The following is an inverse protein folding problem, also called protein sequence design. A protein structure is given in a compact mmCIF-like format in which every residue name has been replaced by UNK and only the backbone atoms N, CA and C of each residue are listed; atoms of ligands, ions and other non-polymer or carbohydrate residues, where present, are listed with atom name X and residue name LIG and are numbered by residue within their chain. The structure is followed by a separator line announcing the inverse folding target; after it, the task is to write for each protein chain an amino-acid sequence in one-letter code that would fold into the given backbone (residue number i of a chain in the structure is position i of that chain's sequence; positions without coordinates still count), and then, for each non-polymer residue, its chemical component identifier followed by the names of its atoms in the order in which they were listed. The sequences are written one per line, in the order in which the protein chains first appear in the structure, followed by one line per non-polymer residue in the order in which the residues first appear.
data_IF_883724161476
#
_entry.id   IF_883724161476
#
_cell.length_a   1.000
_cell.length_b   1.000
_cell.length_c   1.000
_cell.angle_alpha   90.00
_cell.angle_beta   90.00
_cell.angle_gamma   90.00
#
_symmetry.space_group_name_H-M   'P 1'
#
loop_
_entity.id
_entity.type
_entity.pdbx_description
1 polymer ?
#
# COMPACT_ATOMS: atom_id res chain seq x y z
N UNK A 1 16.16 29.83 -3.37
CA UNK A 1 15.33 30.96 -2.86
C UNK A 1 16.21 32.35 -2.87
N UNK A 2 15.21 33.08 -3.84
CA UNK A 2 16.02 33.92 -4.63
C UNK A 2 15.50 35.58 -3.97
N UNK A 3 16.33 36.41 -3.23
CA UNK A 3 17.80 36.11 -3.08
C UNK A 3 18.45 35.34 -2.05
N UNK A 4 17.56 35.25 -0.87
CA UNK A 4 18.62 34.44 0.21
C UNK A 4 17.73 34.18 1.38
N UNK A 5 17.89 33.16 2.08
CA UNK A 5 17.17 32.29 3.07
C UNK A 5 16.99 31.11 3.32
N UNK A 6 16.63 30.19 4.15
CA UNK A 6 16.19 28.53 4.47
C UNK A 6 15.14 28.06 4.90
N UNK A 7 15.27 26.74 4.09
CA UNK A 7 13.81 25.98 4.47
C UNK A 7 14.46 25.37 5.27
N UNK A 8 13.41 24.40 6.12
CA UNK A 8 13.59 23.37 7.10
C UNK A 8 13.13 22.27 6.14
N UNK A 9 12.00 22.03 5.41
CA UNK A 9 11.64 21.20 4.57
C UNK A 9 10.75 21.72 2.96
N UNK A 10 10.67 20.93 2.16
CA UNK A 10 10.38 21.35 1.29
C UNK A 10 9.53 19.63 0.22
N UNK A 11 8.05 19.96 0.67
CA UNK A 11 7.47 18.60 -0.46
C UNK A 11 6.71 19.31 -1.22
N UNK A 12 6.68 18.02 -2.53
CA UNK A 12 6.64 18.77 -3.39
C UNK A 12 5.50 17.41 -3.91
N UNK A 13 4.19 17.57 -3.64
CA UNK A 13 3.25 16.82 -4.53
C UNK A 13 2.99 16.08 -5.77
N UNK A 14 2.40 14.75 -6.25
CA UNK A 14 2.79 14.93 -7.82
C UNK A 14 1.46 13.42 -8.08
N UNK A 15 1.16 13.29 -8.81
CA UNK A 15 1.07 12.26 -9.64
C UNK A 15 2.30 11.49 -10.34
N UNK A 16 2.75 10.10 -9.99
CA UNK A 16 3.60 9.74 -10.93
C UNK A 16 2.99 8.86 -11.93
N UNK A 17 3.20 8.87 -13.42
CA UNK A 17 3.17 8.73 -14.25
C UNK A 17 4.27 7.25 -14.75
N UNK A 18 3.11 6.10 -14.52
CA UNK A 18 4.04 4.37 -14.86
C UNK A 18 4.21 4.98 -16.49
N UNK A 19 6.10 4.22 -16.74
CA UNK A 19 6.58 3.88 -17.54
C UNK A 19 5.52 3.19 -18.73
N UNK A 20 5.70 3.48 -19.69
CA UNK A 20 5.31 2.65 -21.13
C UNK A 20 5.79 1.63 -20.94
N UNK A 21 4.91 0.13 -20.48
CA UNK A 21 5.15 -1.34 -20.35
C UNK A 21 5.98 -1.42 -22.02
N UNK A 22 6.54 -1.93 -22.51
CA UNK A 22 7.15 -2.43 -23.35
C UNK A 22 6.48 -3.82 -23.39
N UNK A 23 5.72 -4.06 -24.61
CA UNK A 23 5.02 -5.37 -25.06
C UNK A 23 6.59 -5.69 -25.40
N UNK A 24 6.78 -6.91 -24.73
CA UNK A 24 8.41 -7.81 -25.26
C UNK A 24 7.50 -8.52 -25.75
N UNK A 25 8.03 -8.31 -27.26
CA UNK A 25 7.40 -9.44 -28.42
C UNK A 25 8.42 -10.87 -27.92
N UNK A 26 8.80 -10.97 -27.29
CA UNK A 26 9.77 -12.21 -27.06
C UNK A 26 8.86 -13.37 -26.61
N UNK A 27 8.97 -14.65 -26.61
CA UNK A 27 8.22 -15.52 -25.83
C UNK A 27 9.24 -16.03 -24.93
N UNK A 28 9.05 -15.15 -23.99
CA UNK A 28 9.39 -15.27 -22.35
C UNK A 28 8.37 -16.13 -21.81
N UNK A 29 8.49 -17.62 -21.22
CA UNK A 29 7.24 -18.65 -20.97
C UNK A 29 6.85 -17.95 -19.60
N UNK A 30 7.40 -16.99 -18.98
CA UNK A 30 6.55 -16.43 -18.05
C UNK A 30 6.54 -14.71 -18.36
N UNK A 31 5.31 -14.42 -18.02
CA UNK A 31 4.59 -13.28 -18.16
C UNK A 31 5.29 -11.77 -17.44
N UNK A 32 6.00 -10.97 -17.80
CA UNK A 32 7.05 -9.97 -16.62
C UNK A 32 6.22 -9.50 -15.49
N UNK A 33 6.17 -10.02 -14.19
CA UNK A 33 5.73 -9.93 -13.03
C UNK A 33 5.95 -8.44 -12.32
N UNK A 34 4.95 -7.35 -12.43
CA UNK A 34 5.15 -5.85 -11.72
C UNK A 34 4.33 -5.70 -10.70
N UNK A 35 5.14 -5.06 -9.80
CA UNK A 35 4.22 -4.50 -8.72
C UNK A 35 3.34 -3.22 -8.60
N UNK A 36 2.26 -4.24 -9.11
CA UNK A 36 1.02 -3.07 -9.01
C UNK A 36 0.81 -2.07 -8.25
N UNK A 37 1.48 -2.16 -6.38
CA UNK A 37 1.57 -1.68 -5.59
C UNK A 37 2.28 -0.45 -5.69
N UNK A 38 3.48 -0.61 -6.02
CA UNK A 38 4.38 0.49 -5.98
C UNK A 38 4.01 2.07 -6.14
N UNK A 39 4.41 2.81 -5.35
CA UNK A 39 4.15 4.37 -5.24
C UNK A 39 5.14 4.97 -6.75
N UNK A 40 5.88 4.10 -7.52
CA UNK A 40 6.55 4.70 -8.75
C UNK A 40 6.02 4.10 -10.02
N UNK A 41 4.94 3.00 -9.71
CA UNK A 41 3.81 3.01 -10.55
C UNK A 41 2.72 3.58 -10.09
N UNK A 42 2.87 4.68 -9.55
CA UNK A 42 1.35 5.69 -9.33
C UNK A 42 0.37 5.11 -8.41
N UNK A 43 0.95 3.47 -6.81
CA UNK A 43 0.27 3.52 -6.12
C UNK A 43 0.20 4.43 -5.02
N UNK A 44 -0.99 4.49 -4.89
CA UNK A 44 -0.85 5.18 -3.18
C UNK A 44 -2.12 5.08 -2.17
N UNK A 45 -1.40 4.79 -0.90
CA UNK A 45 -2.28 4.63 0.18
C UNK A 45 -3.33 5.58 0.15
N UNK A 46 -4.74 5.93 -0.02
CA UNK A 46 -5.62 6.29 0.44
C UNK A 46 -6.24 6.81 1.86
N UNK A 47 -6.06 5.82 2.39
CA UNK A 47 -6.42 6.03 4.06
C UNK A 47 -6.04 4.94 4.95
N UNK A 48 -6.00 5.10 6.25
CA UNK A 48 -5.85 3.78 7.19
C UNK A 48 -6.61 4.51 8.19
N UNK A 49 -6.59 3.20 9.16
CA UNK A 49 -7.52 3.61 10.46
C UNK A 49 -6.71 4.84 11.41
N UNK A 50 -5.13 4.19 11.42
CA UNK A 50 -4.49 4.79 12.12
C UNK A 50 -2.89 4.98 11.73
N UNK A 51 -2.41 5.91 11.98
CA UNK A 51 -0.65 6.16 11.59
C UNK A 51 0.03 6.47 12.80
N UNK A 52 -0.18 6.40 13.99
CA UNK A 52 0.27 6.92 15.28
C UNK A 52 1.29 7.11 15.37
N UNK A 53 2.63 6.48 14.83
CA UNK A 53 4.22 6.06 15.07
C UNK A 53 4.86 6.53 12.84
N UNK A 54 4.19 5.62 12.53
CA UNK A 54 4.66 6.17 10.71
C UNK A 54 3.33 6.06 10.21
N UNK A 55 3.81 6.85 8.66
CA UNK A 55 2.66 6.80 7.99
C UNK A 55 2.32 4.94 6.94
N UNK A 56 1.23 4.90 6.82
CA UNK A 56 1.13 4.05 5.74
C UNK A 56 1.51 3.93 4.86
N UNK A 57 1.76 5.44 3.92
CA UNK A 57 2.54 5.35 2.59
C UNK A 57 4.02 4.86 1.97
N UNK A 58 4.30 4.47 3.73
CA UNK A 58 5.96 3.82 3.99
C UNK A 58 5.64 2.45 3.35
N UNK A 59 4.53 1.79 2.97
CA UNK A 59 4.57 0.19 2.44
C UNK A 59 4.69 0.16 1.20
N UNK A 60 4.57 1.33 0.09
CA UNK A 60 4.40 1.77 -1.35
C UNK A 60 5.58 1.96 -1.56
N UNK A 61 6.67 2.22 -0.47
CA UNK A 61 8.23 2.63 -1.32
C UNK A 61 8.71 1.74 -1.66
N UNK A 62 10.13 1.78 -2.68
CA UNK A 62 11.07 0.62 -2.68
C UNK A 62 11.85 0.50 -1.99
N UNK A 63 12.18 -1.28 -1.86
CA UNK A 63 13.04 -1.80 -0.78
C UNK A 63 11.96 -2.07 0.39
N UNK A 64 13.28 -2.63 1.31
CA UNK A 64 12.79 -3.17 2.42
C UNK A 64 12.91 -2.16 3.29
N UNK A 65 13.20 -0.55 3.39
CA UNK A 65 13.42 0.37 5.02
C UNK A 65 14.57 -0.12 5.47
N UNK A 66 15.43 0.47 5.98
CA UNK A 66 16.23 0.77 6.91
C UNK A 66 16.32 -0.20 7.93
N UNK A 67 14.82 0.82 8.73
CA UNK A 67 14.16 0.33 10.33
C UNK A 67 12.37 -0.35 10.25
N UNK A 68 12.25 0.05 11.91
CA UNK A 68 10.70 0.19 11.63
C UNK A 68 10.25 1.58 11.21
N UNK A 69 10.94 3.10 11.20
CA UNK A 69 10.71 4.36 10.70
C UNK A 69 10.12 4.08 9.28
N UNK A 70 10.74 3.52 8.30
CA UNK A 70 10.27 2.87 7.03
C UNK A 70 8.88 2.27 6.83
N UNK A 71 8.77 1.98 7.98
CA UNK A 71 7.69 1.05 7.64
C UNK A 71 6.19 1.76 8.04
N UNK A 72 4.94 0.75 7.69
CA UNK A 72 3.73 1.60 8.92
C UNK A 72 3.45 0.82 10.25
N UNK A 73 2.88 1.73 11.51
CA UNK A 73 2.89 0.80 12.69
C UNK A 73 2.06 1.84 13.30
N UNK A 74 0.56 1.26 13.66
CA UNK A 74 -0.25 1.89 14.81
C UNK A 74 -0.07 1.49 16.34
N UNK A 75 -0.91 2.56 17.00
CA UNK A 75 -0.92 2.47 18.29
C UNK A 75 -1.76 0.77 18.80
N UNK A 76 -1.07 0.63 19.99
CA UNK A 76 -1.05 -0.94 20.44
C UNK A 76 -2.87 -0.58 20.89
N UNK A 77 -3.83 -1.35 20.33
CA UNK A 77 -5.05 -1.34 20.49
C UNK A 77 -5.54 -2.48 22.06
N UNK A 78 -6.49 -1.97 22.84
CA UNK A 78 -6.86 -3.14 23.62
C UNK A 78 -8.45 -3.35 23.52
N UNK A 79 -9.00 -2.63 22.67
CA UNK A 79 -10.60 -3.08 22.68
C UNK A 79 -10.46 -4.54 21.66
N UNK A 80 -11.21 -5.46 22.09
CA UNK A 80 -11.79 -7.26 21.55
C UNK A 80 -12.31 -7.29 19.70
N UNK A 81 -11.45 -7.52 19.01
CA UNK A 81 -11.76 -7.30 17.47
C UNK A 81 -11.29 -6.28 17.07
N UNK A 82 -10.38 -5.88 17.93
CA UNK A 82 -9.84 -4.18 16.91
C UNK A 82 -9.14 -4.74 15.87
N UNK A 83 -9.10 -4.19 14.54
CA UNK A 83 -8.34 -4.13 13.07
C UNK A 83 -7.81 -2.70 12.92
N UNK A 84 -6.71 -2.93 12.21
CA UNK A 84 -6.03 -1.84 11.42
C UNK A 84 -5.72 -2.06 10.02
N UNK A 85 -6.71 -0.74 9.55
CA UNK A 85 -6.75 -1.45 8.33
C UNK A 85 -5.79 -0.38 7.24
N UNK A 86 -5.59 -0.59 6.58
CA UNK A 86 -5.03 0.43 4.84
C UNK A 86 -5.57 0.15 3.41
N UNK A 87 -6.24 0.92 3.01
CA UNK A 87 -6.63 1.59 1.47
C UNK A 87 -5.59 2.34 0.33
N UNK A 88 -5.49 0.98 -0.44
CA UNK A 88 -4.35 1.29 -1.55
C UNK A 88 -4.81 1.35 -2.65
N UNK A 89 -4.49 2.31 -3.62
CA UNK A 89 -5.05 2.13 -4.86
C UNK A 89 -3.83 1.48 -5.37
N UNK A 90 -4.05 0.84 -6.42
CA UNK A 90 -3.05 -0.07 -7.09
C UNK A 90 -2.80 1.17 -8.17
N UNK A 91 -1.53 1.05 -8.33
CA UNK A 91 -0.86 2.34 -9.72
C UNK A 91 -1.24 1.61 -10.88
N UNK A 92 -1.24 0.95 -11.25
CA UNK A 92 -1.36 -0.51 -12.69
C UNK A 92 -3.15 -1.14 -12.38
N UNK A 93 -3.92 -0.79 -12.99
CA UNK A 93 -4.89 -2.16 -13.04
C UNK A 93 -4.30 -3.25 -13.86
N UNK A 94 -4.67 -4.12 -13.33
CA UNK A 94 -4.18 -5.73 -13.51
C UNK A 94 -4.95 -6.99 -12.52
N UNK A 95 -3.42 -8.18 -12.53
CA UNK A 95 -4.17 -9.54 -12.09
C UNK A 95 -3.42 -9.56 -10.80
N UNK A 96 -3.76 -9.64 -9.70
CA UNK A 96 -2.48 -10.56 -8.65
C UNK A 96 -2.20 -11.52 -8.63
N UNK A 97 -1.08 -11.70 -9.29
CA UNK A 97 -0.38 -13.63 -9.23
C UNK A 97 0.50 -13.51 -7.52
N UNK A 98 0.63 -12.52 -6.94
CA UNK A 98 1.72 -12.71 -5.69
C UNK A 98 1.11 -11.35 -4.76
N UNK A 99 0.86 -11.94 -3.98
CA UNK A 99 0.65 -10.91 -2.54
C UNK A 99 1.89 -10.95 -1.71
N UNK A 100 2.61 -9.96 -1.26
CA UNK A 100 3.39 -9.42 -0.34
C UNK A 100 3.50 -8.59 0.95
N UNK A 101 3.82 -9.71 2.15
CA UNK A 101 3.03 -8.75 3.56
C UNK A 101 4.82 -8.71 4.26
N UNK A 102 5.51 -7.83 3.97
CA UNK A 102 6.67 -7.92 4.86
C UNK A 102 6.92 -7.70 6.35
N UNK A 103 6.99 -7.96 7.23
CA UNK A 103 6.91 -7.53 8.50
C UNK A 103 8.41 -7.12 9.41
N UNK A 104 9.49 -6.80 8.09
CA UNK A 104 11.14 -6.57 8.16
C UNK A 104 10.85 -5.69 9.40
N UNK A 105 11.87 -5.94 10.23
CA UNK A 105 12.40 -4.77 11.49
C UNK A 105 10.98 -4.37 12.74
N UNK A 106 9.89 -5.07 12.27
CA UNK A 106 9.06 -5.00 13.50
C UNK A 106 8.66 -6.63 14.44
N UNK A 107 9.91 -6.50 15.13
CA UNK A 107 10.03 -7.72 16.10
C UNK A 107 9.63 -7.62 17.89
N UNK A 108 8.10 -7.76 17.59
CA UNK A 108 7.31 -8.08 18.60
C UNK A 108 5.71 -7.47 18.66
N UNK A 109 6.30 -6.67 18.06
CA UNK A 109 4.94 -5.91 17.31
C UNK A 109 4.51 -6.25 16.03
N UNK A 110 4.70 -6.83 14.96
CA UNK A 110 4.25 -7.57 13.87
C UNK A 110 2.66 -7.97 14.00
N UNK A 111 1.42 -7.61 13.16
CA UNK A 111 0.80 -8.17 13.19
C UNK A 111 0.31 -9.76 13.34
N UNK A 112 -0.35 -9.35 14.35
CA UNK A 112 -0.70 -11.04 14.67
C UNK A 112 -1.50 -11.74 13.78
N UNK A 113 -2.19 -11.33 12.76
CA UNK A 113 -2.55 -11.87 11.40
C UNK A 113 -2.94 -10.95 10.61
N UNK A 114 -2.98 -11.40 9.07
CA UNK A 114 -3.32 -10.04 7.98
C UNK A 114 -4.09 -10.99 7.01
N UNK A 115 -5.14 -10.06 6.64
CA UNK A 115 -5.90 -10.57 5.09
C UNK A 115 -5.85 -9.41 4.19
N UNK A 116 -5.92 -10.17 2.90
CA UNK A 116 -5.82 -8.63 2.22
C UNK A 116 -7.01 -9.18 1.20
N UNK A 117 -8.02 -7.73 1.30
CA UNK A 117 -8.68 -7.31 0.08
C UNK A 117 -8.70 -6.84 -1.05
N UNK A 118 -9.36 -7.35 -2.33
CA UNK A 118 -9.50 -6.45 -3.67
C UNK A 118 -10.32 -6.27 -3.89
N UNK A 119 -10.66 -4.91 -4.67
CA UNK A 119 -12.11 -4.17 -4.81
C UNK A 119 -11.55 -3.63 -6.78
N UNK A 120 -12.51 -4.09 -7.66
CA UNK A 120 -12.22 -3.89 -8.73
C UNK A 120 -12.82 -2.68 -9.05
N UNK A 121 -12.02 -1.43 -9.68
CA UNK A 121 -12.76 -0.15 -10.15
C UNK A 121 -13.88 0.02 -11.78
N UNK A 122 -14.88 0.32 -11.10
CA UNK A 122 -16.10 0.21 -11.64
C UNK A 122 -17.39 0.10 -10.74
N UNK A 123 -17.02 -0.52 -9.37
CA UNK A 123 -17.75 -1.07 -8.43
C UNK A 123 -18.34 0.61 -7.69
N UNK A 124 -17.41 1.65 -7.78
CA UNK A 124 -17.77 2.62 -6.64
C UNK A 124 -17.51 3.70 -7.49
N UNK A 125 -17.72 5.18 -7.31
CA UNK A 125 -17.12 6.07 -8.38
C UNK A 125 -15.90 6.08 -8.15
N UNK A 126 -15.00 6.96 -9.70
CA UNK A 126 -13.73 6.93 -9.79
C UNK A 126 -13.00 7.54 -8.64
N UNK A 127 -13.95 8.54 -8.26
CA UNK A 127 -12.94 9.61 -7.51
C UNK A 127 -13.36 9.39 -5.88
N UNK A 128 -13.98 8.32 -5.57
CA UNK A 128 -14.61 7.47 -4.40
C UNK A 128 -13.80 6.58 -3.46
N UNK A 129 -13.23 6.90 -2.63
CA UNK A 129 -12.49 6.20 -1.52
C UNK A 129 -13.34 5.39 -0.79
N UNK A 130 -13.49 3.63 -1.24
CA UNK A 130 -14.12 2.95 -0.38
C UNK A 130 -13.97 2.60 0.72
N UNK A 131 -15.03 3.09 1.39
CA UNK A 131 -14.93 2.33 3.00
C UNK A 131 -14.23 1.14 3.39
N UNK A 132 -13.59 0.75 4.34
CA UNK A 132 -12.85 -0.48 4.50
C UNK A 132 -14.03 -1.31 4.85
N UNK A 133 -15.24 -1.37 5.23
CA UNK A 133 -16.35 -2.55 5.32
C UNK A 133 -17.16 -2.49 3.93
N UNK A 134 -16.89 -1.76 2.80
CA UNK A 134 -17.80 -1.58 1.74
C UNK A 134 -18.25 -3.11 1.60
N UNK A 135 -19.12 -3.64 1.18
CA UNK A 135 -19.48 -4.86 0.30
C UNK A 135 -19.14 -5.54 -0.54
N UNK A 136 -18.14 -4.67 -1.61
CA UNK A 136 -17.67 -5.05 -2.53
C UNK A 136 -16.41 -6.17 -2.85
N UNK A 137 -15.89 -5.64 -1.25
CA UNK A 137 -14.56 -6.01 -1.03
C UNK A 137 -14.27 -7.69 -0.99
N UNK A 138 -13.45 -8.37 -1.92
CA UNK A 138 -13.56 -9.94 -2.26
C UNK A 138 -12.32 -10.14 -1.60
N UNK A 139 -12.06 -11.19 -1.27
CA UNK A 139 -11.33 -11.89 0.02
C UNK A 139 -10.31 -12.49 -1.02
N UNK A 140 -8.76 -12.01 -1.01
CA UNK A 140 -7.74 -12.61 -2.02
C UNK A 140 -6.82 -12.89 -0.66
N UNK A 141 -6.34 -12.99 0.58
CA UNK A 141 -5.65 -13.68 1.34
C UNK A 141 -6.52 -13.91 2.94
N UNK A 142 -6.82 -14.68 3.14
CA UNK A 142 -7.44 -15.15 4.17
C UNK A 142 -6.69 -15.07 5.26
N UNK A 143 -7.22 -14.52 6.34
CA UNK A 143 -6.36 -13.98 7.80
C UNK A 143 -6.63 -15.95 8.55
N UNK A 144 -5.35 -16.16 8.99
CA UNK A 144 -4.73 -16.73 9.64
C UNK A 144 -5.67 -17.18 11.19
N UNK A 145 -5.83 -16.30 11.61
CA UNK A 145 -6.93 -15.83 12.87
C UNK A 145 -7.90 -15.10 12.71
N UNK A 146 -9.04 -15.28 13.48
CA UNK A 146 -10.20 -14.61 13.56
C UNK A 146 -9.61 -13.30 13.98
N UNK A 147 -10.45 -12.12 13.37
CA UNK A 147 -9.60 -10.86 13.36
C UNK A 147 -10.90 -9.94 13.19
#
# INVERSE_FOLDING_TARGET
MYPDGGFGRLRVYGHAIPPTLESTSQVQSELPSEELSSALLGGLALGASDQHFTPCSNLLLPGRGKDMGDGWETARSRTPGHVDWVTVKLGLAGSASRIIVDTKDFRGNFPRAVRVHGLLVGSVGSDEVPAHDHADWKELIKGDKPC
#
